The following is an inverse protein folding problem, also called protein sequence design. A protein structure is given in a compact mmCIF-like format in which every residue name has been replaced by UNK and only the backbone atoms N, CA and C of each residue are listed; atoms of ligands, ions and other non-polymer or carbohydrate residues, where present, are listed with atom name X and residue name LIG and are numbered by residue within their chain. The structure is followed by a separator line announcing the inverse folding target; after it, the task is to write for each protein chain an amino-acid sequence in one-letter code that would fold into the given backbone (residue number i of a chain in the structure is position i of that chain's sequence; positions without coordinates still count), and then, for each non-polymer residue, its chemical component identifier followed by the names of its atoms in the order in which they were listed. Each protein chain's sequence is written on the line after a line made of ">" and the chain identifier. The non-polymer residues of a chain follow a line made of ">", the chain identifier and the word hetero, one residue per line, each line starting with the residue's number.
data_IF_156371217285
#
_entry.id   IF_156371217285
#
_cell.length_a   1.000
_cell.length_b   1.000
_cell.length_c   1.000
_cell.angle_alpha   90.00
_cell.angle_beta   90.00
_cell.angle_gamma   90.00
#
_symmetry.space_group_name_H-M   'P 1'
#
loop_
_entity.id
_entity.type
_entity.pdbx_description
1 polymer ?
#
# COMPACT_ATOMS: atom_id res chain seq x y z
N UNK A 1 -6.70 -5.80 -0.47
CA UNK A 1 -7.59 -4.68 -0.65
C UNK A 1 -8.76 -4.51 0.56
N UNK A 2 -9.51 -5.08 -0.18
CA UNK A 2 -11.15 -5.19 0.23
C UNK A 2 -10.90 -6.03 1.63
N UNK A 3 -10.74 -7.06 1.89
CA UNK A 3 -10.29 -7.75 3.23
C UNK A 3 -10.11 -6.67 4.35
N UNK A 4 -8.88 -5.41 3.45
CA UNK A 4 -8.12 -4.68 4.80
C UNK A 4 -9.44 -3.45 5.54
N UNK A 5 -10.39 -3.25 4.63
CA UNK A 5 -11.20 -2.33 4.40
C UNK A 5 -12.37 -2.71 5.38
N UNK A 6 -12.97 -4.03 5.30
CA UNK A 6 -13.94 -4.73 5.70
C UNK A 6 -13.38 -4.63 7.82
N UNK A 7 -12.09 -4.93 7.89
CA UNK A 7 -11.61 -5.29 9.15
C UNK A 7 -10.87 -3.66 9.81
N UNK A 8 -11.07 -2.50 8.80
CA UNK A 8 -10.38 -1.15 9.18
C UNK A 8 -10.69 -1.15 11.14
N UNK A 9 -11.45 -0.63 11.39
CA UNK A 9 -12.10 -0.89 12.39
C UNK A 9 -11.41 -1.57 13.67
N UNK A 10 -11.36 -2.78 13.32
CA UNK A 10 -10.81 -3.84 14.26
C UNK A 10 -9.55 -3.77 14.45
N UNK A 11 -8.33 -3.29 12.97
CA UNK A 11 -7.20 -2.40 13.20
C UNK A 11 -7.08 -1.16 13.71
N UNK A 12 -8.35 -0.21 14.09
CA UNK A 12 -7.94 1.07 14.77
C UNK A 12 -8.62 0.56 16.05
N UNK A 13 -9.34 0.10 16.41
CA UNK A 13 -9.59 -0.45 17.88
C UNK A 13 -8.20 -1.03 18.71
N UNK A 14 -7.45 -2.04 17.76
CA UNK A 14 -6.06 -2.41 18.06
C UNK A 14 -5.32 -1.60 18.35
N UNK A 15 -5.69 0.00 18.04
CA UNK A 15 -4.18 0.95 17.77
C UNK A 15 -3.45 0.39 16.45
N UNK A 16 -3.78 0.15 15.48
CA UNK A 16 -3.44 -0.24 14.18
C UNK A 16 -3.87 0.90 12.97
N UNK A 17 -3.11 1.50 12.50
CA UNK A 17 -2.99 2.84 10.97
C UNK A 17 -3.01 1.74 10.09
N UNK A 18 -3.73 1.85 9.54
CA UNK A 18 -3.58 0.81 8.35
C UNK A 18 -3.22 1.75 6.95
N UNK A 19 -2.26 2.26 5.90
CA UNK A 19 -2.71 2.43 4.16
C UNK A 19 -2.08 1.48 3.90
N UNK A 20 -2.12 1.88 2.49
CA UNK A 20 -1.41 1.28 1.27
C UNK A 20 -0.65 2.24 0.65
N UNK A 21 0.18 1.56 -0.26
CA UNK A 21 1.06 2.23 -1.18
C UNK A 21 1.15 1.77 -2.66
N UNK A 22 1.69 2.40 -3.58
CA UNK A 22 1.27 2.31 -4.61
C UNK A 22 2.37 2.59 -5.52
N UNK A 23 3.12 2.90 -7.00
CA UNK A 23 3.64 3.21 -7.89
C UNK A 23 2.54 4.49 -8.81
N UNK A 24 1.59 4.56 -8.37
CA UNK A 24 0.39 5.29 -8.94
C UNK A 24 0.42 6.43 -8.05
N UNK A 25 0.14 8.35 -9.32
CA UNK A 25 -0.26 8.88 -9.05
C UNK A 25 -0.41 9.02 -7.77
N UNK A 26 -0.75 10.53 -7.13
CA UNK A 26 -2.00 10.98 -6.45
C UNK A 26 -3.14 10.61 -6.49
N UNK A 27 -3.49 11.39 -8.11
CA UNK A 27 -4.82 11.43 -8.40
C UNK A 27 -5.51 10.38 -8.91
N UNK A 28 -4.38 9.12 -9.37
CA UNK A 28 -4.97 8.07 -9.63
C UNK A 28 -5.85 7.21 -8.47
N UNK A 29 -4.70 7.54 -7.13
CA UNK A 29 -5.07 6.50 -6.15
C UNK A 29 -6.33 7.10 -5.71
N UNK A 30 -6.79 8.36 -5.50
CA UNK A 30 -7.86 9.09 -5.33
C UNK A 30 -8.73 8.41 -5.79
N UNK A 31 -8.99 8.40 -7.21
CA UNK A 31 -10.15 8.27 -8.17
C UNK A 31 -10.48 6.25 -7.69
N UNK A 32 -9.61 5.58 -7.76
CA UNK A 32 -9.16 4.71 -7.63
C UNK A 32 -9.97 4.26 -5.70
N UNK A 33 -9.57 5.03 -4.77
CA UNK A 33 -10.13 4.89 -3.62
C UNK A 33 -11.77 5.57 -3.67
N UNK A 34 -11.83 6.40 -4.42
CA UNK A 34 -13.50 6.61 -4.28
C UNK A 34 -14.41 5.67 -4.82
N UNK A 35 -13.51 5.12 -6.10
CA UNK A 35 -14.41 3.84 -7.20
C UNK A 35 -14.61 2.66 -5.87
N UNK A 36 -13.23 2.64 -5.31
CA UNK A 36 -13.80 1.39 -4.43
C UNK A 36 -14.38 1.17 -3.08
N UNK A 37 -14.82 2.70 -2.71
CA UNK A 37 -15.00 2.99 -0.90
C UNK A 37 -13.66 2.50 0.02
N UNK A 38 -12.64 3.13 -0.19
CA UNK A 38 -11.85 3.15 0.36
C UNK A 38 -11.67 4.36 1.51
N UNK A 39 -11.09 4.16 2.93
CA UNK A 39 -11.55 4.56 4.02
C UNK A 39 -10.04 5.12 4.60
N UNK A 40 -9.18 4.00 4.06
CA UNK A 40 -7.49 4.15 4.60
C UNK A 40 -7.09 4.69 3.58
N UNK A 41 -5.82 5.41 4.12
CA UNK A 41 -5.09 6.45 2.83
C UNK A 41 -4.22 5.28 2.16
N UNK A 42 -4.51 5.69 1.03
CA UNK A 42 -3.41 5.26 -0.23
C UNK A 42 -2.29 6.39 -0.79
N UNK A 43 -1.02 5.41 -0.55
CA UNK A 43 0.27 6.67 -0.38
C UNK A 43 0.43 6.12 -1.93
N UNK A 44 0.61 7.35 -2.59
CA UNK A 44 1.87 7.31 -3.79
C UNK A 44 3.45 7.88 -4.04
N UNK A 45 3.99 6.51 -4.37
CA UNK A 45 5.05 6.35 -4.25
C UNK A 45 5.03 6.89 -5.85
N UNK A 46 5.16 7.25 -6.48
CA UNK A 46 5.13 7.81 -7.83
C UNK A 46 6.70 7.63 -8.93
N UNK A 47 7.86 8.12 -8.00
CA UNK A 47 9.17 7.71 -8.12
C UNK A 47 9.81 6.11 -7.92
N UNK A 48 9.16 5.62 -7.20
CA UNK A 48 9.01 3.80 -6.68
C UNK A 48 10.36 4.19 -5.47
N UNK A 49 10.36 5.16 -4.97
CA UNK A 49 11.85 5.66 -3.93
C UNK A 49 11.56 4.16 -2.67
N UNK A 50 10.32 4.09 -1.90
CA UNK A 50 10.16 3.24 -0.73
C UNK A 50 9.88 1.60 -1.81
N UNK A 51 9.58 1.94 -2.45
CA UNK A 51 8.91 0.19 -2.99
C UNK A 51 9.85 0.09 -3.45
N UNK A 52 11.32 0.29 -3.65
CA UNK A 52 12.76 0.12 -4.22
C UNK A 52 13.20 -0.37 -2.89
N UNK A 53 13.28 0.68 -1.94
CA UNK A 53 13.81 0.11 -0.62
C UNK A 53 13.62 -1.14 -0.02
N UNK A 54 11.86 -1.72 0.10
CA UNK A 54 11.77 -2.44 0.45
C UNK A 54 11.60 -4.14 -1.13
N UNK A 55 12.23 -3.99 -1.81
CA UNK A 55 12.54 -5.17 -2.73
C UNK A 55 11.36 -5.05 -3.55
N UNK A 56 10.49 -4.08 -3.92
CA UNK A 56 9.44 -4.68 -4.09
C UNK A 56 8.85 -4.36 -5.45
N UNK A 57 9.81 -3.76 -6.16
CA UNK A 57 9.75 -3.17 -7.74
C UNK A 57 9.61 -4.47 -8.44
N UNK A 58 8.81 -4.89 -9.62
CA UNK A 58 8.62 -5.71 -10.16
C UNK A 58 8.72 -4.69 -11.67
N UNK A 59 9.56 -4.74 -12.20
CA UNK A 59 9.97 -3.48 -13.34
C UNK A 59 9.18 -4.34 -14.27
N UNK A 60 8.59 -3.39 -15.49
CA UNK A 60 7.86 -3.65 -16.77
C UNK A 60 7.25 -4.56 -16.65
N UNK A 61 6.74 -5.18 -15.33
CA UNK A 61 5.53 -6.12 -15.35
C UNK A 61 3.59 -5.60 -15.30
N UNK A 62 3.44 -4.10 -14.95
CA UNK A 62 2.43 -3.05 -15.21
C UNK A 62 1.92 -3.81 -16.99
N UNK A 63 1.12 -2.60 -17.25
CA UNK A 63 0.24 -2.49 -18.51
C UNK A 63 1.36 -1.74 -19.04
N UNK A 64 1.50 -1.67 -20.93
CA UNK A 64 2.48 -1.13 -21.22
C UNK A 64 3.69 -1.23 -20.65
N UNK A 65 4.23 -2.35 -20.02
CA UNK A 65 5.85 -2.42 -19.72
C UNK A 65 5.42 -1.20 -18.45
N UNK A 66 4.90 -1.04 -17.57
CA UNK A 66 5.05 0.33 -16.52
C UNK A 66 5.89 -1.01 -15.25
N UNK A 67 6.65 -0.40 -14.75
CA UNK A 67 6.59 -0.76 -13.25
C UNK A 67 5.46 -1.04 -12.58
N UNK A 68 5.82 -1.80 -11.64
CA UNK A 68 4.45 -1.77 -10.94
C UNK A 68 4.95 -2.89 -9.33
N UNK A 69 4.12 -2.45 -8.18
CA UNK A 69 4.83 -2.99 -6.50
C UNK A 69 4.19 -4.46 -6.97
N UNK A 70 5.34 -5.64 -6.44
CA UNK A 70 5.11 -6.69 -6.23
C UNK A 70 3.63 -6.70 -4.82
N UNK A 71 2.28 -7.34 -4.31
CA UNK A 71 1.90 -7.34 -3.14
C UNK A 71 2.88 -7.87 -2.59
N UNK A 72 2.75 -7.20 -1.26
CA UNK A 72 3.16 -7.73 0.06
C UNK A 72 2.61 -6.79 1.53
N UNK A 73 2.60 -7.31 2.42
CA UNK A 73 2.21 -6.51 3.64
C UNK A 73 2.86 -6.86 4.56
N UNK A 74 3.24 -5.50 5.39
CA UNK A 74 4.17 -5.32 6.55
C UNK A 74 3.51 -4.60 7.43
N UNK A 75 3.96 -5.19 9.25
CA UNK A 75 3.45 -4.88 10.19
C UNK A 75 4.74 -4.14 10.48
N UNK A 76 4.61 -2.99 11.02
CA UNK A 76 5.55 -1.66 11.72
C UNK A 76 5.28 -1.25 12.69
N UNK A 77 5.88 -1.89 13.36
CA UNK A 77 6.07 -0.80 14.76
C UNK A 77 6.02 0.72 14.91
N UNK A 78 5.79 1.01 16.62
CA UNK A 78 5.88 2.62 16.51
C UNK A 78 7.44 3.37 16.53
N UNK A 79 8.08 2.55 16.53
CA UNK A 79 9.68 2.65 16.11
C UNK A 79 10.16 2.62 14.81
N UNK A 80 9.37 2.23 13.71
CA UNK A 80 9.73 1.99 12.48
C UNK A 80 10.04 0.64 12.45
N UNK A 81 10.37 -0.68 13.07
CA UNK A 81 11.01 -1.69 12.65
C UNK A 81 9.67 -2.47 12.37
N UNK A 82 10.21 -3.38 11.16
CA UNK A 82 9.59 -4.11 10.53
C UNK A 82 9.35 -5.56 11.73
N UNK A 83 7.94 -5.69 12.05
CA UNK A 83 7.75 -6.58 13.00
C UNK A 83 7.36 -8.30 12.23
N UNK A 84 6.83 -7.75 11.13
CA UNK A 84 6.38 -8.61 10.48
C UNK A 84 6.64 -8.18 8.84
N UNK A 85 6.69 -9.28 8.11
CA UNK A 85 6.20 -9.36 6.22
C UNK A 85 5.32 -10.39 6.00
N UNK A 86 4.73 -10.25 4.93
CA UNK A 86 3.76 -11.20 4.39
C UNK A 86 4.19 -11.43 3.21
N UNK A 87 4.00 -12.48 2.61
CA UNK A 87 4.25 -12.46 1.40
C UNK A 87 2.84 -13.11 0.26
#
# INVERSE_FOLDING_TARGET
>A
MRSFQRRLSDFNARGFRLAAISVDSVETNQLYSRKMGFTYPLLSDADAGVIRRYDLLHRGAGPKGADIARPAEFLIDSQGIIERRGD
#
